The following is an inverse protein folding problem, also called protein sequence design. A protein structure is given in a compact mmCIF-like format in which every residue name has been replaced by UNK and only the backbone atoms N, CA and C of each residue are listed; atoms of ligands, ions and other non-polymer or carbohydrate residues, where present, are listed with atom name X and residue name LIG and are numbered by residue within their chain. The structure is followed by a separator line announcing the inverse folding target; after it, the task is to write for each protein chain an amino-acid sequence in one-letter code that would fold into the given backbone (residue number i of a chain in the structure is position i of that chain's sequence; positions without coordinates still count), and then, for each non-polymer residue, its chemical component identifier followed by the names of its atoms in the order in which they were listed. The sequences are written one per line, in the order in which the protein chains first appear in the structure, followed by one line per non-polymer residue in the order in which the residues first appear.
data_IF_936327659409
#
_entry.id   IF_936327659409
#
_cell.length_a   1.000
_cell.length_b   1.000
_cell.length_c   1.000
_cell.angle_alpha   90.00
_cell.angle_beta   90.00
_cell.angle_gamma   90.00
#
_symmetry.space_group_name_H-M   'P 1'
#
loop_
_entity.id
_entity.type
_entity.pdbx_description
1 polymer ?
#
# COMPACT_ATOMS: atom_id res chain seq x y z
N UNK A 1 15.24 -6.64 -2.55
CA UNK A 1 15.02 -4.81 -2.57
C UNK A 1 14.26 -4.72 -3.68
N UNK A 2 13.66 -4.91 -4.90
CA UNK A 2 13.05 -4.45 -5.47
C UNK A 2 11.49 -4.15 -5.20
N UNK A 3 11.20 -5.53 -4.32
CA UNK A 3 9.10 -5.26 -4.31
C UNK A 3 9.37 -4.33 -3.61
N UNK A 4 10.46 -4.05 -2.31
CA UNK A 4 10.17 -3.42 -0.99
C UNK A 4 10.39 -1.26 -1.42
N UNK A 5 11.49 -1.78 -2.94
CA UNK A 5 11.75 -0.31 -3.35
C UNK A 5 10.63 0.27 -3.86
N UNK A 6 10.10 -0.12 -4.69
CA UNK A 6 8.36 -0.42 -5.80
C UNK A 6 7.78 0.40 -4.40
N UNK A 7 7.85 -0.59 -3.23
CA UNK A 7 6.51 0.12 -2.18
C UNK A 7 7.06 1.69 -1.76
N UNK A 8 8.23 1.97 -1.57
CA UNK A 8 8.84 2.79 -1.38
C UNK A 8 8.94 3.83 -1.89
N UNK A 9 8.78 3.76 -3.33
CA UNK A 9 8.61 4.66 -4.37
C UNK A 9 7.15 5.42 -4.14
N UNK A 10 5.86 4.28 -4.09
CA UNK A 10 4.52 4.16 -4.31
C UNK A 10 4.19 5.31 -3.02
N UNK A 11 5.00 5.12 -1.53
CA UNK A 11 3.96 5.44 -0.52
C UNK A 11 4.84 7.22 -0.59
N UNK A 12 6.19 7.52 -1.36
CA UNK A 12 6.27 8.87 -1.31
C UNK A 12 5.65 9.40 -2.21
N UNK A 13 5.38 9.19 -3.54
CA UNK A 13 4.93 9.77 -4.47
C UNK A 13 2.98 9.83 -4.07
N UNK A 14 2.97 8.80 -3.84
CA UNK A 14 1.02 9.25 -3.73
C UNK A 14 0.50 9.38 -2.26
N UNK A 15 1.25 9.30 -0.77
CA UNK A 15 1.20 10.14 0.18
C UNK A 15 1.95 11.00 0.85
N UNK A 16 3.56 10.52 1.04
CA UNK A 16 4.36 11.70 1.55
C UNK A 16 4.31 12.82 0.94
N UNK A 17 4.70 12.78 -0.44
CA UNK A 17 4.29 13.97 -0.77
C UNK A 17 3.58 15.20 -1.03
N UNK A 18 2.35 14.41 -0.62
CA UNK A 18 1.25 15.11 -0.54
C UNK A 18 0.34 14.96 0.79
N UNK A 19 0.93 14.53 1.57
CA UNK A 19 0.50 14.95 3.09
C UNK A 19 1.01 15.70 4.18
N UNK A 20 0.25 16.83 4.62
CA UNK A 20 1.24 17.17 5.79
C UNK A 20 0.53 16.35 6.97
N UNK A 21 1.40 16.22 7.53
CA UNK A 21 1.36 15.29 8.96
C UNK A 21 1.46 16.92 10.05
N UNK A 22 0.68 16.81 11.26
CA UNK A 22 0.10 17.76 12.04
C UNK A 22 1.46 17.42 13.52
N UNK A 23 1.61 15.55 13.85
CA UNK A 23 2.34 15.39 14.70
C UNK A 23 2.50 13.76 14.02
N UNK A 24 2.85 13.01 15.04
CA UNK A 24 3.67 11.50 14.95
C UNK A 24 2.07 10.68 14.98
N UNK A 25 1.08 11.05 15.97
CA UNK A 25 -0.44 10.26 15.57
C UNK A 25 -0.64 10.22 14.27
N UNK A 26 -0.67 11.39 14.01
CA UNK A 26 -1.30 11.63 12.90
C UNK A 26 -0.77 11.02 11.39
N UNK A 27 0.49 10.91 11.34
CA UNK A 27 1.36 10.27 10.80
C UNK A 27 1.52 8.80 10.34
N UNK A 28 0.95 8.63 11.98
CA UNK A 28 0.90 6.56 11.95
C UNK A 28 -0.07 6.21 11.76
N UNK A 29 -1.23 7.17 11.99
CA UNK A 29 -2.75 6.64 11.63
C UNK A 29 -2.66 7.00 9.98
N UNK A 30 -2.36 7.93 9.36
CA UNK A 30 -2.72 8.45 7.69
C UNK A 30 -1.32 7.33 7.27
N UNK A 31 -0.31 6.43 7.78
CA UNK A 31 0.24 5.57 7.04
C UNK A 31 -0.32 4.34 7.03
N UNK A 32 -1.33 3.91 8.25
CA UNK A 32 -1.59 3.10 8.38
C UNK A 32 -3.52 2.90 7.53
N UNK A 33 -3.85 3.96 7.35
CA UNK A 33 -4.78 4.06 6.37
C UNK A 33 -3.74 4.12 4.68
N UNK A 34 -3.07 4.40 4.63
CA UNK A 34 -2.66 4.35 3.56
C UNK A 34 -2.26 3.01 3.20
N UNK A 35 -1.37 2.03 3.46
CA UNK A 35 -0.95 0.88 3.72
C UNK A 35 -2.49 -0.29 3.78
N UNK A 36 -2.86 -0.36 4.91
CA UNK A 36 -4.33 -1.00 5.00
C UNK A 36 -5.11 -0.66 4.33
N UNK A 37 -5.61 0.50 3.99
CA UNK A 37 -6.52 1.21 3.41
C UNK A 37 -6.33 1.06 1.90
N UNK A 38 -5.49 2.00 2.04
CA UNK A 38 -5.39 2.36 0.09
C UNK A 38 -4.88 0.74 -0.91
N UNK A 39 -3.34 0.72 -0.20
CA UNK A 39 -2.69 0.28 -0.52
C UNK A 39 -3.03 -1.64 -0.95
N UNK A 40 -2.82 -1.88 -0.01
CA UNK A 40 -3.20 -3.29 0.03
C UNK A 40 -4.36 -3.51 -0.68
N UNK A 41 -5.79 -2.61 -0.38
CA UNK A 41 -7.01 -2.96 -0.44
C UNK A 41 -7.73 -2.74 -2.12
N UNK A 42 -6.87 -1.42 -2.60
CA UNK A 42 -7.45 -0.69 -3.68
C UNK A 42 -6.13 -0.14 -4.54
N UNK A 43 -5.37 -0.79 -4.55
CA UNK A 43 -4.08 -0.21 -5.16
C UNK A 43 -4.12 -1.14 -6.04
N UNK A 44 -4.19 -1.44 -7.70
CA UNK A 44 -3.55 -2.25 -8.47
C UNK A 44 -2.18 -2.48 -8.82
N UNK A 45 -1.55 -3.27 -9.07
CA UNK A 45 0.25 -3.75 -9.52
C UNK A 45 -0.60 -4.63 -10.63
N UNK A 46 0.79 -3.56 -11.91
CA UNK A 46 1.09 -4.81 -13.21
C UNK A 46 1.93 -5.80 -12.67
N UNK A 47 2.64 -5.71 -11.84
CA UNK A 47 3.08 -7.14 -12.01
C UNK A 47 2.19 -8.05 -11.18
N UNK A 48 1.07 -7.67 -10.52
CA UNK A 48 -0.10 -8.62 -10.07
C UNK A 48 -1.14 -8.98 -11.03
N UNK A 49 -0.41 -9.02 -12.22
CA UNK A 49 -1.73 -9.04 -12.97
C UNK A 49 -2.71 -8.12 -12.86
N UNK A 50 -2.92 -6.68 -12.81
CA UNK A 50 -3.57 -5.74 -12.86
C UNK A 50 -4.58 -5.91 -11.52
N UNK A 51 -4.14 -7.16 -10.43
CA UNK A 51 -4.94 -6.98 -8.95
C UNK A 51 -3.97 -6.16 -7.44
N UNK A 52 -4.82 -6.27 -6.51
CA UNK A 52 -4.61 -5.74 -5.68
C UNK A 52 -3.95 -6.57 -4.56
N UNK A 53 -2.95 -6.16 -3.56
CA UNK A 53 -2.12 -7.10 -2.51
C UNK A 53 -2.97 -7.94 -2.24
N UNK A 54 -4.25 -7.63 -1.84
CA UNK A 54 -5.27 -8.45 -0.39
C UNK A 54 -5.68 -9.67 -1.68
N UNK A 55 -6.61 -9.00 -2.89
CA UNK A 55 -7.15 -9.84 -3.86
C UNK A 55 -5.87 -11.24 -4.13
N UNK A 56 -4.44 -10.99 -4.19
CA UNK A 56 -3.71 -12.17 -4.66
C UNK A 56 -3.87 -12.47 -2.93
N UNK A 57 -3.55 -11.90 -1.97
CA UNK A 57 -3.25 -12.94 -0.39
C UNK A 57 -4.98 -13.73 -0.72
N UNK A 58 -5.66 -13.50 -0.80
CA UNK A 58 -7.39 -13.48 -0.43
C UNK A 58 -7.46 -15.45 -1.87
N UNK A 59 -6.79 -15.00 -2.62
CA UNK A 59 -7.03 -16.03 -3.55
C UNK A 59 -5.52 -17.10 -3.19
N UNK A 60 -4.78 -16.77 -2.74
CA UNK A 60 -3.71 -17.82 -2.23
C UNK A 60 -3.78 -18.67 -1.10
N UNK A 61 -5.04 -17.85 -0.05
CA UNK A 61 -5.32 -18.36 0.97
C UNK A 61 -6.98 -19.39 0.77
N UNK A 62 -7.48 -19.28 -0.27
CA UNK A 62 -8.47 -20.31 -0.89
C UNK A 62 -7.81 -21.41 -1.54
N UNK A 63 -6.82 -21.43 -1.74
CA UNK A 63 -6.02 -22.28 -2.64
C UNK A 63 -4.99 -23.16 -1.48
N UNK A 64 -4.62 -22.99 -0.40
CA UNK A 64 -3.89 -23.65 0.46
C UNK A 64 -5.33 -24.42 1.45
#
# INVERSE_FOLDING_TARGET
NACIESFHAILKKEEVYHTQYTDYSAAKLAMFQFIEGWYNRNRIHSSLGYQTPQAIEDQMRKTA
#
